data_IF_687197900438
#
_entry.id   IF_687197900438
#
_cell.length_a   1.000
_cell.length_b   1.000
_cell.length_c   1.000
_cell.angle_alpha   90.00
_cell.angle_beta   90.00
_cell.angle_gamma   90.00
#
_symmetry.space_group_name_H-M   'P 1'
#
loop_
_entity.id
_entity.type
_entity.pdbx_description
1 polymer ?
#
# COMPACT_ATOMS: atom_id res chain seq x y z
N UNK A 1 15.36 8.03 -10.57
CA UNK A 1 16.51 7.49 -11.34
C UNK A 1 16.08 6.02 -11.35
N UNK A 2 17.32 4.85 -11.70
CA UNK A 2 17.57 3.73 -11.14
C UNK A 2 17.41 3.17 -9.72
N UNK A 3 18.52 4.09 -9.38
CA UNK A 3 18.52 3.95 -7.92
C UNK A 3 17.06 4.06 -6.61
N UNK A 4 16.25 5.24 -7.46
CA UNK A 4 14.82 5.40 -6.92
C UNK A 4 13.97 3.87 -6.95
N UNK A 5 13.93 3.55 -8.76
CA UNK A 5 13.07 2.87 -8.70
C UNK A 5 13.89 1.32 -7.65
N UNK A 6 14.80 0.96 -7.83
CA UNK A 6 15.89 0.16 -6.66
C UNK A 6 14.82 0.35 -5.67
N UNK A 7 15.19 1.12 -5.02
CA UNK A 7 14.35 1.56 -3.52
C UNK A 7 12.94 1.35 -3.21
N UNK A 8 12.21 1.55 -4.12
CA UNK A 8 11.05 1.29 -4.43
C UNK A 8 10.35 -0.20 -4.75
N UNK A 9 11.33 -0.45 -5.01
CA UNK A 9 11.25 -2.32 -5.48
C UNK A 9 11.62 -3.15 -3.97
N UNK A 10 12.51 -2.55 -3.54
CA UNK A 10 13.07 -3.64 -2.26
C UNK A 10 12.40 -3.01 -0.91
N UNK A 11 12.09 -1.79 -1.20
CA UNK A 11 10.76 -1.33 -0.08
C UNK A 11 9.36 -2.04 0.33
N UNK A 12 8.88 -2.27 -1.63
CA UNK A 12 7.63 -2.68 -1.62
C UNK A 12 7.62 -4.41 -0.88
N UNK A 13 8.95 -5.13 -0.69
CA UNK A 13 9.34 -6.18 0.21
C UNK A 13 9.47 -6.34 1.23
N UNK A 14 9.63 -5.17 1.79
CA UNK A 14 9.49 -4.80 3.58
C UNK A 14 8.02 -4.21 3.95
N UNK A 15 7.30 -3.72 2.88
CA UNK A 15 6.33 -2.35 3.89
C UNK A 15 5.49 -3.26 4.89
N UNK A 16 5.28 -4.79 4.80
CA UNK A 16 4.34 -5.55 5.60
C UNK A 16 5.07 -5.92 6.92
N UNK A 17 6.65 -6.27 6.18
CA UNK A 17 7.30 -6.52 7.76
C UNK A 17 6.82 -6.87 9.08
N UNK A 18 6.53 -5.83 9.37
CA UNK A 18 5.92 -6.09 10.76
C UNK A 18 4.83 -6.61 11.46
N UNK A 19 4.57 -7.38 10.40
CA UNK A 19 2.67 -8.18 10.83
C UNK A 19 3.66 -9.38 11.06
N UNK A 20 4.70 -9.57 11.52
CA UNK A 20 5.36 -10.71 12.28
C UNK A 20 5.55 -10.53 13.84
N UNK A 21 5.28 -9.11 14.13
CA UNK A 21 5.22 -8.80 15.60
C UNK A 21 3.03 -8.98 15.70
N UNK A 22 2.54 -9.28 15.15
CA UNK A 22 0.93 -9.20 15.09
C UNK A 22 0.47 -10.64 15.31
N UNK A 23 -0.05 -10.30 16.89
CA UNK A 23 -0.68 -11.88 17.32
C UNK A 23 -1.19 -12.78 16.29
N UNK A 24 -0.84 -13.70 15.92
CA UNK A 24 -1.47 -14.92 14.98
C UNK A 24 -2.83 -14.70 15.04
N UNK A 25 -3.48 -14.79 16.33
CA UNK A 25 -4.96 -14.69 16.33
C UNK A 25 -5.80 -13.12 15.77
N UNK A 26 -4.61 -12.21 15.63
CA UNK A 26 -5.73 -10.70 15.02
C UNK A 26 -5.21 -11.61 13.36
N UNK A 27 -3.56 -12.01 13.11
CA UNK A 27 -3.04 -11.39 11.72
C UNK A 27 -3.99 -12.60 10.76
N UNK A 28 -4.76 -13.82 11.64
CA UNK A 28 -5.47 -14.76 11.01
C UNK A 28 -7.25 -14.32 10.98
N UNK A 29 -7.31 -13.96 11.71
CA UNK A 29 -8.73 -13.69 12.32
C UNK A 29 -10.15 -14.33 10.90
N UNK A 30 -10.72 -15.27 11.58
CA UNK A 30 -12.08 -15.31 10.70
C UNK A 30 -13.02 -14.35 10.31
N UNK A 31 -12.32 -12.97 9.98
CA UNK A 31 -13.71 -11.70 9.81
C UNK A 31 -12.99 -10.30 10.29
N UNK A 32 -14.10 -9.64 10.53
CA UNK A 32 -13.85 -7.95 10.91
C UNK A 32 -12.76 -8.35 11.96
N UNK A 33 -11.96 -7.15 12.33
CA UNK A 33 -11.02 -6.92 13.60
C UNK A 33 -12.21 -6.20 14.67
N UNK A 34 -11.86 -5.99 15.51
CA UNK A 34 -12.27 -5.47 16.70
C UNK A 34 -11.84 -4.13 16.68
N UNK A 35 -12.19 -2.86 17.50
CA UNK A 35 -11.42 -1.47 17.14
C UNK A 35 -9.74 -1.71 18.40
N UNK A 36 -9.75 -2.71 19.33
CA UNK A 36 -8.55 -2.74 19.63
C UNK A 36 -7.73 -3.77 18.96
N UNK A 37 -7.93 -5.15 18.23
CA UNK A 37 -7.35 -5.60 17.12
C UNK A 37 -6.87 -4.44 15.68
N UNK A 38 -7.44 -3.53 15.79
CA UNK A 38 -7.19 -2.91 14.51
C UNK A 38 -6.36 -1.54 14.53
N UNK A 39 -6.15 -1.07 16.32
CA UNK A 39 -5.14 -0.47 16.76
C UNK A 39 -4.25 -1.29 17.20
N UNK A 40 -3.74 -2.53 17.29
CA UNK A 40 -2.40 -3.60 17.23
C UNK A 40 -2.19 -3.56 15.64
N UNK A 41 -3.09 -4.15 14.99
CA UNK A 41 -2.97 -4.22 13.54
C UNK A 41 -2.00 -3.33 12.68
N UNK A 42 -2.36 -2.00 12.91
CA UNK A 42 -2.10 -0.38 12.66
C UNK A 42 -0.53 -0.19 13.25
N UNK A 43 0.13 -0.88 14.00
CA UNK A 43 1.60 -0.40 14.90
C UNK A 43 2.22 -1.39 13.63
N UNK A 44 2.08 -2.67 12.83
CA UNK A 44 2.75 -3.01 11.53
C UNK A 44 4.11 -2.27 10.94
N UNK A 45 3.38 -1.13 10.40
CA UNK A 45 4.56 0.42 9.72
C UNK A 45 5.44 0.31 10.83
N UNK A 46 5.52 1.05 11.95
CA UNK A 46 6.13 0.81 13.22
C UNK A 46 7.08 -0.19 13.58
N UNK A 47 6.48 -1.02 13.69
CA UNK A 47 7.24 -2.63 13.88
C UNK A 47 8.35 -2.84 12.91
N UNK A 48 8.17 -2.77 11.67
CA UNK A 48 8.68 -2.60 10.46
C UNK A 48 9.80 -1.84 10.68
N UNK A 49 9.30 -0.58 10.47
CA UNK A 49 10.88 0.43 11.08
C UNK A 49 11.56 -0.34 12.26
N UNK A 50 11.28 -0.67 13.01
CA UNK A 50 12.06 -0.67 14.11
C UNK A 50 12.67 -2.40 13.84
N UNK A 51 12.38 -2.95 13.01
CA UNK A 51 12.54 -4.62 12.52
C UNK A 51 13.88 -4.12 11.75
N UNK A 52 13.69 -3.18 10.62
CA UNK A 52 14.66 -2.67 9.76
C UNK A 52 15.70 -1.67 10.16
N UNK A 53 15.52 -1.19 11.63
CA UNK A 53 16.74 -0.37 12.25
C UNK A 53 17.86 -1.09 12.90
N UNK A 54 17.70 -2.34 12.82
CA UNK A 54 18.69 -3.33 13.23
C UNK A 54 19.79 -3.65 12.38
N UNK A 55 19.36 -3.38 11.31
CA UNK A 55 20.15 -3.42 10.10
C UNK A 55 21.01 -1.99 9.18
N UNK A 56 22.01 -1.26 9.17
CA UNK A 56 22.32 -0.05 8.67
C UNK A 56 22.11 -0.25 7.22
N UNK A 57 22.26 -1.14 6.93
CA UNK A 57 22.00 -1.32 5.11
C UNK A 57 20.57 -1.48 4.38
N UNK A 58 19.63 -1.26 5.65
CA UNK A 58 18.23 -1.39 5.40
C UNK A 58 17.61 0.33 6.18
N UNK A 59 18.14 0.87 6.45
CA UNK A 59 18.14 1.92 6.94
C UNK A 59 17.07 3.14 6.18
N UNK A 60 17.45 3.21 4.68
CA UNK A 60 17.01 3.58 3.31
C UNK A 60 15.42 3.07 3.78
N UNK A 61 14.94 2.42 3.54
CA UNK A 61 13.85 1.87 3.16
C UNK A 61 12.56 2.46 4.13
N UNK A 62 13.08 2.27 5.43
CA UNK A 62 12.52 2.70 6.83
C UNK A 62 11.34 4.01 6.70
N UNK A 63 11.88 4.81 5.66
CA UNK A 63 10.49 5.99 6.06
C UNK A 63 9.77 4.97 4.78
N UNK A 64 9.87 4.67 3.66
CA UNK A 64 8.83 4.43 2.93
C UNK A 64 7.93 2.84 3.94
N UNK A 65 8.79 2.35 4.80
CA UNK A 65 7.68 1.02 5.38
C UNK A 65 6.70 1.65 6.51
N UNK A 66 7.83 2.79 7.13
CA UNK A 66 6.81 3.43 8.29
C UNK A 66 5.79 4.14 7.84
N UNK A 67 5.94 5.07 6.86
CA UNK A 67 4.49 5.73 6.38
C UNK A 67 3.75 4.99 5.19
N UNK A 68 4.18 3.87 4.74
CA UNK A 68 3.10 3.65 3.50
C UNK A 68 1.65 3.29 3.64
N UNK A 69 1.03 3.57 5.06
CA UNK A 69 -0.28 3.75 5.24
C UNK A 69 -0.46 5.24 5.94
N UNK A 70 0.44 6.07 5.50
CA UNK A 70 -0.24 8.06 5.55
C UNK A 70 -0.98 8.22 4.35
N UNK A 71 -1.87 9.09 4.51
CA UNK A 71 -2.78 9.51 3.68
C UNK A 71 -2.56 11.01 3.39
N UNK A 72 -2.76 11.13 2.19
CA UNK A 72 -2.36 12.71 1.41
C UNK A 72 -3.64 13.46 2.59
N UNK A 73 -4.33 13.23 3.10
CA UNK A 73 -4.65 14.35 3.72
C UNK A 73 -4.23 14.45 5.28
N UNK A 74 -3.64 14.27 5.73
CA UNK A 74 -3.15 13.70 7.14
C UNK A 74 -4.09 12.45 7.72
N UNK A 75 -5.19 11.91 7.46
CA UNK A 75 -5.98 11.22 8.37
C UNK A 75 -5.00 9.75 8.65
N UNK A 76 -3.72 9.43 8.06
CA UNK A 76 -2.90 8.27 8.07
C UNK A 76 -2.78 7.78 9.64
N UNK A 77 -1.52 6.94 9.18
CA UNK A 77 -0.97 6.71 10.72
C UNK A 77 0.43 5.91 9.92
N UNK A 78 1.35 5.93 10.95
CA UNK A 78 1.14 6.06 12.36
C UNK A 78 1.69 7.49 12.78
N UNK A 79 2.24 8.63 11.90
CA UNK A 79 2.51 9.85 11.89
C UNK A 79 1.92 11.07 11.45
N UNK A 80 0.65 10.67 10.95
CA UNK A 80 -0.06 11.61 10.44
C UNK A 80 0.56 12.60 9.31
N UNK A 81 1.49 12.57 8.42
CA UNK A 81 2.10 13.28 7.47
C UNK A 81 0.66 13.46 6.38
N UNK A 82 0.94 14.38 5.95
CA UNK A 82 0.29 15.07 4.87
C UNK A 82 0.79 15.50 3.54
N UNK A 83 0.15 15.27 2.49
CA UNK A 83 0.88 16.17 1.25
C UNK A 83 2.15 15.43 0.79
N UNK A 84 2.66 16.25 0.51
CA UNK A 84 4.48 16.23 0.21
C UNK A 84 5.36 16.23 1.48
N UNK A 85 4.94 15.91 2.40
CA UNK A 85 5.66 15.30 3.67
C UNK A 85 5.50 13.94 3.86
N UNK A 86 4.78 13.39 3.31
CA UNK A 86 4.65 11.70 2.94
C UNK A 86 5.73 11.68 2.05
N UNK A 87 6.48 10.53 2.40
CA UNK A 87 8.16 10.42 0.85
C UNK A 87 7.29 9.69 0.20
N UNK A 88 7.71 10.12 -1.33
CA UNK A 88 7.40 9.73 -1.96
C UNK A 88 7.02 7.97 -2.47
N UNK A 89 7.92 7.31 -2.19
CA UNK A 89 8.05 6.00 -2.31
C UNK A 89 6.63 5.38 -1.34
N UNK A 90 6.75 5.55 -0.07
CA UNK A 90 5.22 5.33 0.71
C UNK A 90 4.52 5.78 0.31
N UNK A 91 4.12 6.82 -0.69
CA UNK A 91 3.22 6.92 -1.37
C UNK A 91 2.72 6.07 -2.88
N UNK A 92 3.70 5.75 -3.14
CA UNK A 92 3.65 4.65 -4.06
C UNK A 92 2.78 3.33 -4.00
N UNK A 93 3.52 3.00 -2.52
CA UNK A 93 3.77 1.88 -2.46
C UNK A 93 1.78 1.65 -1.56
N UNK A 94 1.69 2.74 -1.40
CA UNK A 94 0.00 2.79 -0.18
C UNK A 94 -0.52 2.89 -1.72
N UNK A 95 -0.59 2.82 -2.86
CA UNK A 95 -1.37 2.88 -3.73
C UNK A 95 -1.37 2.16 -4.39
N UNK A 96 -0.17 1.45 -4.49
CA UNK A 96 -0.05 -0.16 -5.05
C UNK A 96 -0.68 -1.22 -4.43
N UNK A 97 -0.23 -1.12 -3.31
CA UNK A 97 -0.92 -2.30 -1.93
C UNK A 97 -2.48 -2.27 -1.93
N UNK A 98 -2.72 -0.66 -2.03
CA UNK A 98 -3.90 -1.07 -2.41
C UNK A 98 -5.39 -1.59 -3.33
N UNK A 99 -4.34 -1.22 -4.38
CA UNK A 99 -4.93 -1.08 -5.71
C UNK A 99 -4.59 -2.96 -5.68
N UNK A 100 -3.70 -3.51 -5.50
CA UNK A 100 -3.40 -5.05 -5.39
C UNK A 100 -5.09 -5.91 -3.93
N UNK A 101 -4.67 -4.93 -3.24
CA UNK A 101 -5.54 -5.29 -2.04
C UNK A 101 -6.99 -5.36 -2.61
N UNK A 102 -7.28 -4.38 -3.45
CA UNK A 102 -8.93 -4.88 -4.28
C UNK A 102 -9.13 -5.83 -5.27
N UNK A 103 -8.46 -5.96 -6.04
CA UNK A 103 -7.93 -6.60 -7.15
C UNK A 103 -7.77 -8.02 -6.48
N UNK A 104 -7.59 -8.35 -5.65
CA UNK A 104 -7.16 -10.26 -4.85
C UNK A 104 -8.04 -10.92 -4.52
N UNK A 105 -8.79 -11.84 -4.80
CA UNK A 105 -9.52 -12.71 -3.95
C UNK A 105 -9.15 -12.73 -2.31
N UNK A 106 -9.74 -12.15 -1.40
CA UNK A 106 -9.84 -12.43 0.19
C UNK A 106 -10.57 -13.61 0.57
N UNK A 107 -10.78 -14.29 1.82
CA UNK A 107 -11.28 -15.06 2.46
C UNK A 107 -12.85 -14.26 2.48
N UNK A 108 -13.12 -13.27 2.68
CA UNK A 108 -14.65 -12.70 2.95
C UNK A 108 -14.93 -11.43 2.23
N UNK A 109 -13.68 -11.51 0.69
CA UNK A 109 -14.47 -10.89 -0.26
C UNK A 109 -13.61 -10.98 -1.66
N UNK A 110 -14.66 -11.23 -2.68
CA UNK A 110 -13.82 -11.10 -3.94
C UNK A 110 -13.22 -10.11 -4.67
N UNK A 111 -12.81 -10.68 -5.22
CA UNK A 111 -11.45 -9.56 -5.85
C UNK A 111 -12.32 -8.37 -7.08
N UNK A 112 -12.29 -7.14 -7.01
CA UNK A 112 -12.63 -6.30 -7.67
C UNK A 112 -12.19 -5.95 -9.08
N UNK A 113 -12.75 -6.01 -9.67
CA UNK A 113 -12.58 -5.40 -11.68
C UNK A 113 -11.55 -4.60 -11.08
N UNK A 114 -10.60 -4.71 -12.41
CA UNK A 114 -9.60 -3.35 -12.68
C UNK A 114 -10.34 -2.01 -12.33
N UNK A 115 -11.50 -1.90 -13.04
CA UNK A 115 -12.10 -0.84 -13.35
C UNK A 115 -12.95 -0.40 -12.20
N UNK A 116 -13.28 -1.18 -11.36
CA UNK A 116 -13.71 -0.36 -9.90
C UNK A 116 -12.30 -0.27 -8.98
N UNK A 117 -11.42 -1.13 -9.04
CA UNK A 117 -10.42 -0.55 -8.46
C UNK A 117 -9.59 1.18 -8.87
N UNK A 118 -9.87 1.04 -9.86
CA UNK A 118 -9.07 2.03 -10.37
C UNK A 118 -10.76 3.30 -9.93
N UNK A 119 -12.11 3.11 -10.26
CA UNK A 119 -12.56 4.31 -9.62
C UNK A 119 -12.80 4.29 -8.60
N UNK A 120 -12.51 3.39 -6.98
CA UNK A 120 -12.17 3.55 -5.77
C UNK A 120 -10.72 4.37 -5.33
N UNK A 121 -9.52 4.46 -6.25
CA UNK A 121 -8.58 5.08 -6.20
C UNK A 121 -8.81 6.70 -6.84
N UNK A 122 -9.64 6.64 -8.00
CA UNK A 122 -9.99 7.99 -8.42
C UNK A 122 -10.60 8.86 -7.13
N UNK A 123 -11.79 8.33 -6.30
CA UNK A 123 -12.91 8.70 -5.79
C UNK A 123 -11.76 9.18 -4.39
N UNK A 124 -10.73 8.64 -3.78
CA UNK A 124 -10.27 8.86 -2.97
C UNK A 124 -8.64 9.67 -3.05
N UNK A 125 -8.66 10.16 -4.62
CA UNK A 125 -7.61 11.21 -5.05
C UNK A 125 -7.32 12.69 -3.78
N UNK A 126 -6.51 12.81 -3.38
CA UNK A 126 -6.23 14.54 -2.45
C UNK A 126 -7.00 13.64 -1.07
N UNK A 127 -7.39 12.72 -0.87
CA UNK A 127 -8.22 12.28 0.40
C UNK A 127 -7.05 11.21 1.05
N UNK A 128 -7.11 10.09 0.26
CA UNK A 128 -6.09 8.61 0.60
C UNK A 128 -4.78 8.54 -0.20
N UNK A 129 -5.07 9.12 -1.68
CA UNK A 129 -3.94 8.74 -2.32
C UNK A 129 -3.61 10.29 -2.78
N UNK A 130 -1.82 10.47 -3.14
CA UNK A 130 -1.81 11.80 -4.02
C UNK A 130 -1.97 11.81 -5.12
N UNK A 131 -2.71 13.00 -5.56
CA UNK A 131 -3.56 13.59 -6.73
C UNK A 131 -2.71 13.40 -8.30
N UNK A 132 -1.38 13.61 -8.19
CA UNK A 132 -0.44 13.43 -9.17
C UNK A 132 -0.24 11.85 -9.14
N UNK A 133 -0.11 11.00 -8.17
CA UNK A 133 -0.13 9.46 -8.65
C UNK A 133 -0.69 8.88 -8.78
N UNK A 134 -2.45 8.93 -8.53
CA UNK A 134 -3.58 8.75 -9.05
C UNK A 134 -3.96 9.05 -10.71
N UNK A 135 -3.38 10.48 -10.98
CA UNK A 135 -2.96 10.62 -12.37
C UNK A 135 -2.03 9.76 -13.11
N UNK A 136 -1.01 9.73 -12.93
CA UNK A 136 -0.35 8.72 -13.83
C UNK A 136 -0.92 7.37 -13.66
N UNK A 137 -1.25 6.86 -12.10
CA UNK A 137 -1.80 5.18 -11.85
C UNK A 137 -2.49 5.07 -13.47
N UNK A 138 -3.63 5.78 -13.27
CA UNK A 138 -5.47 6.01 -14.51
C UNK A 138 -4.68 5.80 -15.89
N UNK A 139 -2.94 6.51 -15.93
CA UNK A 139 -2.57 6.23 -17.65
C UNK A 139 -2.30 4.93 -17.58
N UNK A 140 -0.99 4.54 -16.66
CA UNK A 140 -0.83 3.15 -16.56
C UNK A 140 -2.02 1.76 -16.91
N UNK A 141 -3.12 2.18 -16.18
CA UNK A 141 -3.98 1.14 -16.42
C UNK A 141 -4.47 1.35 -17.63
N UNK A 142 -5.12 2.46 -18.35
CA UNK A 142 -5.42 2.42 -19.57
C UNK A 142 -4.43 2.31 -21.05
N UNK A 143 -3.24 2.55 -20.18
CA UNK A 143 -2.17 1.77 -21.26
C UNK A 143 -2.22 0.67 -21.25
N UNK A 144 -2.41 -0.18 -20.17
CA UNK A 144 -2.43 -1.70 -20.19
C UNK A 144 -3.52 -2.44 -20.72
N UNK A 145 -5.06 -1.77 -20.13
CA UNK A 145 -5.85 -1.88 -21.46
C UNK A 145 -6.05 -1.84 -22.50
N UNK A 146 -5.30 -1.20 -23.40
CA UNK A 146 -4.66 -1.18 -24.73
C UNK A 146 -3.75 -2.14 -25.11
N UNK A 147 -3.22 -2.81 -24.42
CA UNK A 147 -2.08 -3.86 -24.94
C UNK A 147 -3.03 -4.55 -24.78
N UNK A 148 -3.68 -5.07 -23.92
CA UNK A 148 -4.06 -6.32 -23.36
C UNK A 148 -5.53 -6.48 -24.71
N UNK A 149 -5.86 -5.82 -25.58
CA UNK A 149 -7.02 -6.14 -26.54
C UNK A 149 -8.40 -6.62 -26.24
N UNK A 150 -8.69 -5.75 -24.88
CA UNK A 150 -10.11 -6.31 -24.28
C UNK A 150 -10.76 -7.55 -24.22
N UNK A 151 -9.82 -8.51 -24.19
CA UNK A 151 -9.84 -9.80 -23.25
C UNK A 151 -9.55 -9.71 -21.71
N UNK A 152 -10.36 -10.89 -21.28
CA UNK A 152 -10.46 -10.70 -20.00
C UNK A 152 -9.14 -10.91 -19.06
N UNK A 153 -9.34 -9.31 -18.33
CA UNK A 153 -8.39 -8.98 -16.86
C UNK A 153 -8.28 -10.46 -16.25
N UNK A 154 -7.20 -11.79 -16.42
CA UNK A 154 -8.20 -12.45 -15.16
C UNK A 154 -6.12 -12.70 -15.08
N UNK A 155 -6.09 -12.87 -13.27
CA UNK A 155 -4.67 -13.42 -12.90
C UNK A 155 -3.25 -12.75 -13.50
N UNK A 156 -2.65 -12.06 -13.05
CA UNK A 156 -1.29 -11.60 -13.38
C UNK A 156 -0.76 -12.42 -12.18
N UNK A 157 0.93 -13.03 -12.29
CA UNK A 157 0.79 -14.02 -11.24
C UNK A 157 1.31 -13.60 -9.98
#
# INVERSE_FOLDING_TARGET
TQEEIDLVEVACLFHDVGKIRIPDSILHKKGRLEAEEVKQMKKHPEYGAEILSKAPCLYKYIPSVRHHHEWYNGQGYPDRLSGDEIPLTAAIISLADSFDAMTSDRPYRRALSWEEALEVILNNSGRQFHPTLVGLFKKIIERRKSLLGGEKIAGLP
#
